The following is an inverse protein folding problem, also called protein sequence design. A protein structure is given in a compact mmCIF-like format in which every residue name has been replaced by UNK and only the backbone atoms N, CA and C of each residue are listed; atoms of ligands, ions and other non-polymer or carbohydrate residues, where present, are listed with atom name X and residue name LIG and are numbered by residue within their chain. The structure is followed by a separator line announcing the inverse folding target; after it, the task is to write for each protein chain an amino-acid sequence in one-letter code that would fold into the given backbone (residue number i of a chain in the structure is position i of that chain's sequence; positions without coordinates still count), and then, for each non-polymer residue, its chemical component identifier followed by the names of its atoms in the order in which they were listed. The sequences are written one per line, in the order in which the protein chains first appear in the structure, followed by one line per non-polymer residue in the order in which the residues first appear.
data_IF_168864020358
#
_entry.id   IF_168864020358
#
_cell.length_a   1.000
_cell.length_b   1.000
_cell.length_c   1.000
_cell.angle_alpha   90.00
_cell.angle_beta   90.00
_cell.angle_gamma   90.00
#
_symmetry.space_group_name_H-M   'P 1'
#
loop_
_entity.id
_entity.type
_entity.pdbx_description
1 polymer ?
#
# COMPACT_ATOMS: atom_id res chain seq x y z
N UNK A 1 4.45 27.73 30.76
CA UNK A 1 6.19 27.54 29.80
C UNK A 1 5.43 26.78 28.99
N UNK A 2 5.85 26.76 27.87
CA UNK A 2 5.32 26.17 26.62
C UNK A 2 6.85 25.03 25.75
N UNK A 3 6.71 23.96 26.27
CA UNK A 3 7.87 23.07 25.96
C UNK A 3 7.99 23.00 24.41
N UNK A 4 8.73 23.65 24.08
CA UNK A 4 9.19 23.72 22.50
C UNK A 4 9.41 22.42 22.20
N UNK A 5 8.91 21.62 21.70
CA UNK A 5 9.45 20.22 21.39
C UNK A 5 10.78 20.66 20.37
N UNK A 6 11.93 20.37 20.89
CA UNK A 6 13.30 20.57 20.06
C UNK A 6 12.95 19.91 18.80
N UNK A 7 13.04 20.42 17.29
CA UNK A 7 13.20 19.53 16.58
C UNK A 7 14.50 18.80 16.13
N UNK A 8 14.59 17.49 16.52
CA UNK A 8 15.79 16.85 15.76
C UNK A 8 15.87 16.45 14.84
N UNK A 9 16.46 17.31 13.91
CA UNK A 9 16.79 16.75 12.52
C UNK A 9 17.31 15.27 12.06
N UNK A 10 18.05 14.67 13.07
CA UNK A 10 18.88 13.47 13.16
C UNK A 10 17.97 12.27 12.71
N UNK A 11 16.40 12.86 14.02
CA UNK A 11 15.46 12.05 13.69
C UNK A 11 14.76 12.24 12.18
N UNK A 12 14.41 13.39 11.87
CA UNK A 12 13.48 13.29 10.73
C UNK A 12 14.33 12.85 9.50
N UNK A 13 15.73 12.92 9.44
CA UNK A 13 16.34 12.28 8.34
C UNK A 13 15.96 10.56 8.53
N UNK A 14 16.45 10.68 9.43
CA UNK A 14 16.04 8.80 10.09
C UNK A 14 14.80 7.80 9.43
N UNK A 15 13.64 8.75 10.22
CA UNK A 15 12.15 8.60 9.12
C UNK A 15 12.40 8.72 7.93
N UNK A 16 12.41 9.70 7.39
CA UNK A 16 12.53 10.12 5.92
C UNK A 16 13.06 8.63 4.97
N UNK A 17 14.46 8.37 5.43
CA UNK A 17 15.12 7.27 5.30
C UNK A 17 13.87 5.55 5.22
N UNK A 18 13.47 5.21 6.19
CA UNK A 18 12.74 4.50 6.51
C UNK A 18 11.35 4.49 5.44
N UNK A 19 10.69 5.78 5.63
CA UNK A 19 9.60 5.78 5.03
C UNK A 19 9.68 5.35 3.35
N UNK A 20 10.98 5.95 3.01
CA UNK A 20 11.08 5.73 1.41
C UNK A 20 11.65 4.20 0.93
N UNK A 21 12.36 3.44 2.03
CA UNK A 21 12.52 2.21 1.87
C UNK A 21 11.45 1.35 2.03
N UNK A 22 10.63 1.80 2.79
CA UNK A 22 9.01 1.13 2.94
C UNK A 22 8.18 1.40 1.61
N UNK A 23 8.65 2.35 1.08
CA UNK A 23 7.21 2.42 -0.32
C UNK A 23 8.18 1.79 -1.30
N UNK A 24 9.90 1.75 -1.45
CA UNK A 24 10.08 0.94 -2.34
C UNK A 24 9.58 -0.62 -2.31
N UNK A 25 9.69 -1.04 -0.87
CA UNK A 25 9.39 -2.56 -0.97
C UNK A 25 8.21 -2.42 -0.84
N UNK A 26 6.62 -1.36 -0.58
CA UNK A 26 5.34 -1.95 -1.10
C UNK A 26 5.09 -1.74 -2.48
N UNK A 27 6.17 -0.73 -3.28
CA UNK A 27 6.21 -0.79 -4.80
C UNK A 27 6.18 -2.03 -5.34
N UNK A 28 7.55 -2.76 -5.19
CA UNK A 28 8.24 -3.87 -6.02
C UNK A 28 7.39 -5.06 -5.34
N UNK A 29 6.40 -5.09 -4.03
CA UNK A 29 5.67 -6.29 -4.04
C UNK A 29 4.15 -5.91 -4.79
N UNK A 30 3.66 -5.13 -4.79
CA UNK A 30 2.57 -4.44 -6.05
C UNK A 30 2.73 -4.62 -7.27
N UNK A 31 4.00 -4.52 -7.75
CA UNK A 31 4.20 -4.84 -8.70
C UNK A 31 4.25 -6.32 -9.30
N UNK A 32 4.83 -7.14 -8.28
CA UNK A 32 5.03 -9.21 -8.56
C UNK A 32 3.83 -9.43 -8.28
N UNK A 33 2.66 -9.03 -7.56
CA UNK A 33 1.55 -8.96 -7.47
C UNK A 33 0.25 -8.97 -8.65
N UNK A 34 0.97 -7.90 -9.52
CA UNK A 34 -0.27 -7.38 -10.27
C UNK A 34 0.15 -8.18 -11.34
N UNK A 35 1.30 -8.25 -12.02
CA UNK A 35 2.09 -9.08 -13.24
C UNK A 35 0.74 -10.48 -13.50
N UNK A 36 0.24 -10.73 -13.00
CA UNK A 36 -0.82 -11.75 -13.33
C UNK A 36 -1.94 -10.93 -14.08
N UNK A 37 -2.18 -10.29 -13.49
CA UNK A 37 -3.38 -9.75 -13.97
C UNK A 37 -3.51 -8.49 -14.96
N UNK A 38 -2.36 -8.09 -15.45
CA UNK A 38 -2.57 -6.85 -16.09
C UNK A 38 -1.00 -6.63 -16.50
N UNK A 39 -0.69 -5.34 -17.14
CA UNK A 39 0.33 -4.24 -17.47
C UNK A 39 0.22 -3.61 -16.15
N UNK A 40 0.72 -3.50 -15.17
CA UNK A 40 1.56 -2.35 -14.29
C UNK A 40 1.78 -0.98 -14.79
N UNK A 41 1.19 -0.38 -15.07
CA UNK A 41 2.00 1.33 -15.87
C UNK A 41 2.22 2.30 -14.73
N UNK A 42 2.15 2.96 -13.52
CA UNK A 42 2.49 3.16 -13.25
C UNK A 42 1.79 2.92 -11.36
N UNK A 43 3.13 2.74 -10.21
CA UNK A 43 2.89 2.67 -8.67
C UNK A 43 2.84 3.93 -7.98
N UNK A 44 2.85 4.44 -7.05
CA UNK A 44 2.76 5.61 -6.46
C UNK A 44 2.47 5.21 -4.80
N UNK A 45 3.40 5.19 -3.64
CA UNK A 45 2.97 4.62 -2.78
C UNK A 45 3.23 5.44 -1.71
N UNK A 46 2.65 6.85 -0.82
CA UNK A 46 3.02 7.34 -0.18
C UNK A 46 2.94 6.96 1.47
N UNK A 47 3.61 6.80 2.16
CA UNK A 47 3.69 6.04 3.73
C UNK A 47 2.55 7.27 4.75
N UNK A 48 3.26 8.11 4.57
CA UNK A 48 2.76 9.45 4.72
C UNK A 48 1.58 10.35 4.81
N UNK A 49 1.09 10.06 3.81
CA UNK A 49 -0.20 10.25 3.54
C UNK A 49 -0.83 9.00 3.56
N UNK A 50 -0.65 7.92 4.30
CA UNK A 50 -1.22 6.76 3.97
C UNK A 50 -2.54 6.31 2.56
N UNK A 51 -1.34 6.71 1.63
CA UNK A 51 -2.48 6.52 0.03
C UNK A 51 -1.26 5.64 -0.95
N UNK A 52 -2.47 4.79 -1.56
CA UNK A 52 -1.41 3.78 -2.56
C UNK A 52 -2.23 4.52 -4.05
N UNK A 53 -1.38 4.89 -5.27
CA UNK A 53 -2.47 5.07 -6.36
C UNK A 53 -1.57 4.12 -7.42
N UNK A 54 -2.56 3.36 -8.24
CA UNK A 54 -1.50 2.07 -9.28
C UNK A 54 -2.86 2.89 -10.59
N UNK A 55 -2.14 2.17 -11.57
CA UNK A 55 -2.38 2.17 -12.51
C UNK A 55 -1.76 1.11 -13.48
N UNK A 56 -3.08 0.48 -13.91
CA UNK A 56 -2.88 -0.89 -14.54
C UNK A 56 -4.17 -0.91 -15.51
N UNK A 57 -3.78 -1.20 -17.11
CA UNK A 57 -3.94 -2.49 -17.90
C UNK A 57 -4.41 -3.63 -17.18
N UNK A 58 -5.35 -3.89 -17.26
CA UNK A 58 -6.09 -5.26 -17.35
C UNK A 58 -5.91 -5.85 -18.19
N UNK A 59 -6.08 -7.26 -18.24
CA UNK A 59 -6.06 -8.16 -19.71
C UNK A 59 -7.40 -8.31 -19.60
N UNK A 60 -7.86 -7.95 -21.39
CA UNK A 60 -9.01 -7.96 -21.99
C UNK A 60 -10.18 -7.00 -21.60
N UNK A 61 -8.92 -5.87 -21.11
CA UNK A 61 -9.43 -4.52 -21.38
C UNK A 61 -8.62 -3.66 -21.80
N UNK A 62 -9.61 -2.49 -22.45
CA UNK A 62 -9.04 -1.90 -23.80
C UNK A 62 -8.03 -0.64 -22.70
N UNK A 63 -9.23 0.17 -21.30
CA UNK A 63 -8.71 1.45 -20.82
C UNK A 63 -7.83 1.22 -19.81
N UNK A 64 -7.38 1.92 -19.33
CA UNK A 64 -6.55 2.03 -18.18
C UNK A 64 -7.01 2.08 -17.00
N UNK A 65 -7.28 1.22 -15.82
CA UNK A 65 -8.30 1.35 -14.49
C UNK A 65 -6.95 2.12 -13.63
N UNK A 66 -7.51 3.20 -12.76
CA UNK A 66 -7.11 3.62 -12.11
C UNK A 66 -7.50 3.29 -10.82
N UNK A 67 -6.64 2.87 -9.51
CA UNK A 67 -6.96 2.33 -8.57
C UNK A 67 -6.22 3.34 -7.13
N UNK A 68 -7.07 4.03 -6.65
CA UNK A 68 -6.38 4.31 -5.33
C UNK A 68 -7.21 3.65 -3.66
N UNK A 69 -5.90 3.89 -3.14
CA UNK A 69 -6.34 3.01 -2.10
C UNK A 69 -5.76 4.12 -0.69
N UNK A 70 -6.71 4.50 0.27
CA UNK A 70 -6.75 5.48 1.06
C UNK A 70 -6.78 5.47 2.34
N UNK A 71 -6.03 5.94 3.50
CA UNK A 71 -6.09 5.34 4.80
C UNK A 71 -5.13 4.25 4.88
N UNK A 72 -4.39 3.93 4.88
CA UNK A 72 -2.81 3.03 4.94
C UNK A 72 -2.30 2.81 6.10
N UNK A 73 -2.52 1.80 6.72
CA UNK A 73 -1.68 2.03 7.95
C UNK A 73 -0.89 0.29 7.72
N UNK A 74 0.21 -0.14 8.06
CA UNK A 74 0.73 -0.93 8.23
C UNK A 74 1.63 -1.25 9.74
N UNK A 75 0.75 -2.87 9.72
CA UNK A 75 1.41 -3.45 11.22
C UNK A 75 2.14 -4.89 10.84
N UNK A 76 2.42 -5.01 11.85
CA UNK A 76 3.60 -6.11 12.00
C UNK A 76 3.70 -7.43 12.82
N UNK A 77 2.81 -8.19 12.70
CA UNK A 77 2.93 -9.01 13.85
C UNK A 77 3.91 -10.45 13.72
N UNK A 78 4.02 -11.30 15.13
CA UNK A 78 5.19 -11.82 14.82
C UNK A 78 4.92 -13.09 13.53
N UNK A 79 4.12 -13.36 13.17
CA UNK A 79 3.70 -14.18 12.06
C UNK A 79 3.25 -13.75 10.82
N UNK A 80 2.39 -12.38 10.80
CA UNK A 80 2.09 -11.74 9.56
C UNK A 80 3.08 -10.53 9.02
N UNK A 81 2.35 -9.94 8.33
CA UNK A 81 2.42 -8.45 7.67
C UNK A 81 1.21 -8.65 7.65
N UNK A 82 0.24 -6.93 7.98
CA UNK A 82 -1.02 -6.79 7.91
C UNK A 82 -0.82 -5.27 7.27
N UNK A 83 -1.45 -4.71 5.73
CA UNK A 83 -2.33 -3.91 5.57
C UNK A 83 -3.42 -3.86 5.90
N UNK A 84 -3.44 -2.50 6.69
CA UNK A 84 -5.27 -1.84 7.01
C UNK A 84 -5.57 -1.09 6.08
N UNK A 85 -6.72 -0.61 5.38
CA UNK A 85 -6.99 0.77 4.83
C UNK A 85 -8.28 0.91 5.19
N UNK A 86 -8.86 2.45 4.86
CA UNK A 86 -10.28 2.69 5.09
C UNK A 86 -10.94 2.85 3.34
N UNK A 87 -10.55 3.22 2.69
CA UNK A 87 -10.97 3.31 1.42
C UNK A 87 -10.38 2.54 0.23
N UNK A 88 -10.98 2.06 -0.36
CA UNK A 88 -10.68 1.41 -2.08
C UNK A 88 -11.93 2.20 -2.98
N UNK A 89 -10.94 3.31 -3.99
CA UNK A 89 -11.56 3.62 -5.23
C UNK A 89 -10.77 3.46 -6.63
N UNK A 90 -11.85 3.39 -7.64
CA UNK A 90 -11.53 2.96 -8.42
C UNK A 90 -11.61 3.96 -9.51
N UNK A 91 -11.44 4.19 -11.19
CA UNK A 91 -11.86 4.91 -12.28
C UNK A 91 -13.15 4.32 -12.74
N UNK A 92 -13.30 2.59 -12.36
CA UNK A 92 -14.51 2.12 -13.03
C UNK A 92 -15.85 1.97 -12.17
N UNK A 93 -16.92 2.57 -12.02
CA UNK A 93 -18.32 2.69 -11.49
C UNK A 93 -18.30 1.48 -11.04
N UNK A 94 -18.64 0.26 -12.09
CA UNK A 94 -19.16 -0.78 -11.85
C UNK A 94 -18.45 -1.69 -10.39
N UNK A 95 -16.91 -1.19 -10.19
CA UNK A 95 -15.94 -1.81 -9.13
C UNK A 95 -16.16 -0.86 -8.36
N UNK A 96 -16.29 0.20 -8.23
CA UNK A 96 -16.39 1.65 -7.25
C UNK A 96 -18.15 0.51 -6.63
N UNK A 97 -19.02 0.28 -7.24
CA UNK A 97 -20.26 -0.28 -6.82
C UNK A 97 -19.75 -1.80 -6.25
N UNK A 98 -19.22 -2.49 -6.62
CA UNK A 98 -18.88 -3.65 -5.79
C UNK A 98 -18.58 -3.18 -4.77
N UNK A 99 -17.37 -2.87 -4.36
CA UNK A 99 -16.82 -2.35 -3.07
C UNK A 99 -17.67 -1.74 -2.38
N UNK A 100 -18.25 -0.71 -2.51
CA UNK A 100 -19.14 -0.40 -1.76
C UNK A 100 -20.32 -0.89 -0.88
N UNK A 101 -20.44 -2.17 -1.95
CA UNK A 101 -21.28 -2.92 -1.11
C UNK A 101 -21.08 -4.31 -0.09
N UNK A 102 -19.61 -4.85 -1.47
CA UNK A 102 -19.30 -6.03 -1.05
C UNK A 102 -18.15 -5.76 -0.05
N UNK A 103 -17.37 -4.76 -0.25
CA UNK A 103 -15.77 -4.88 0.58
C UNK A 103 -15.89 -5.56 1.64
N UNK A 104 -16.61 -5.71 2.50
CA UNK A 104 -15.99 -6.56 3.69
C UNK A 104 -16.25 -7.68 3.62
N UNK A 105 -17.00 -8.62 2.24
CA UNK A 105 -16.70 -9.82 2.04
C UNK A 105 -15.05 -9.89 1.26
N UNK A 106 -15.02 -9.12 0.60
CA UNK A 106 -13.95 -9.27 0.15
C UNK A 106 -12.86 -8.85 0.77
N UNK A 107 -12.61 -8.35 2.06
CA UNK A 107 -11.76 -7.75 2.64
C UNK A 107 -12.25 -7.49 4.05
N UNK A 108 -11.99 -8.64 4.49
CA UNK A 108 -13.05 -8.68 6.14
C UNK A 108 -11.68 -7.48 6.71
N UNK A 109 -12.50 -6.53 8.43
CA UNK A 109 -11.93 -5.66 8.69
C UNK A 109 -11.08 -4.62 7.94
N UNK A 110 -11.24 -4.55 6.45
CA UNK A 110 -10.47 -3.76 5.34
C UNK A 110 -8.95 -4.33 5.33
N UNK A 111 -8.34 -5.17 5.88
CA UNK A 111 -7.26 -5.59 5.91
C UNK A 111 -6.38 -6.84 5.06
N UNK A 112 -5.22 -6.15 4.54
CA UNK A 112 -4.41 -7.36 3.66
C UNK A 112 -3.81 -8.08 4.57
N UNK A 113 -3.65 -9.24 5.00
CA UNK A 113 -2.62 -10.12 5.80
C UNK A 113 -1.39 -10.78 4.76
N UNK A 114 -0.09 -10.64 4.45
CA UNK A 114 0.79 -11.78 4.17
C UNK A 114 1.63 -12.13 4.53
N UNK A 115 1.47 -13.58 4.47
CA UNK A 115 2.95 -14.65 5.65
C UNK A 115 4.21 -13.73 5.81
N UNK A 116 4.51 -13.75 7.07
CA UNK A 116 6.00 -13.26 7.19
C UNK A 116 6.78 -13.74 6.19
N UNK A 117 6.96 -14.60 5.61
CA UNK A 117 7.70 -14.97 4.71
C UNK A 117 7.55 -14.66 3.47
N UNK A 118 6.53 -14.24 2.74
CA UNK A 118 6.56 -13.87 1.78
C UNK A 118 6.90 -12.08 1.29
N UNK A 119 7.31 -11.89 2.55
CA UNK A 119 7.82 -10.21 3.04
C UNK A 119 9.55 -10.67 2.96
N UNK A 120 10.35 -11.45 3.45
CA UNK A 120 11.48 -11.61 4.02
C UNK A 120 12.55 -11.90 2.72
N UNK A 121 12.15 -12.50 1.67
CA UNK A 121 12.32 -12.29 0.42
C UNK A 121 12.92 -10.83 -0.15
N UNK A 122 12.19 -9.70 0.61
CA UNK A 122 12.20 -8.45 0.09
C UNK A 122 13.04 -7.75 1.42
N UNK A 123 13.44 -7.94 2.90
CA UNK A 123 14.07 -7.52 3.74
C UNK A 123 15.33 -7.66 4.25
N UNK A 124 15.85 -8.63 3.48
CA UNK A 124 17.29 -8.62 3.75
C UNK A 124 18.19 -7.63 3.15
N UNK A 125 17.66 -6.14 3.64
CA UNK A 125 18.35 -4.77 3.32
C UNK A 125 18.26 -4.12 4.65
N UNK A 126 17.72 -4.97 5.72
CA UNK A 126 17.70 -3.49 6.87
C UNK A 126 18.10 -3.96 8.20
N UNK A 127 18.88 -4.97 8.07
CA UNK A 127 19.87 -4.62 9.47
C UNK A 127 21.07 -4.23 9.56
#
# INVERSE_FOLDING_TARGET
MKEFDTYNPLTAIRSAIVNKNREQLMTKAIRNFTIPYGQLIEVRVNTEEGKILLEIKLKGEIEITQIAVYGISLSREKSYFSIRFKKIKTSKPWLNTLLENYQQYIFPDNEIRTPRNFMMDYYFFFL
#
